data_IF_694605762411
#
_entry.id   IF_694605762411
#
_cell.length_a   1.000
_cell.length_b   1.000
_cell.length_c   1.000
_cell.angle_alpha   90.00
_cell.angle_beta   90.00
_cell.angle_gamma   90.00
#
_symmetry.space_group_name_H-M   'P 1'
#
loop_
_entity.id
_entity.type
_entity.pdbx_description
1 polymer ?
#
# COMPACT_ATOMS: atom_id res chain seq x y z
N UNK A 1 -36.16 62.28 -11.69
CA UNK A 1 -35.83 62.19 -10.90
C UNK A 1 -35.98 60.33 -10.31
N UNK A 2 -35.54 59.58 -11.15
CA UNK A 2 -35.18 58.11 -11.16
C UNK A 2 -34.22 57.77 -10.69
N UNK A 3 -34.47 57.09 -9.33
CA UNK A 3 -32.84 56.04 -8.30
C UNK A 3 -33.11 54.85 -9.22
N UNK A 4 -31.45 54.95 -9.59
CA UNK A 4 -31.15 52.77 -10.08
C UNK A 4 -30.67 52.17 -8.92
N UNK A 5 -31.67 51.22 -8.55
CA UNK A 5 -31.18 50.76 -7.60
C UNK A 5 -30.10 49.23 -7.88
N UNK A 6 -28.83 49.32 -7.83
CA UNK A 6 -27.95 48.35 -8.23
C UNK A 6 -28.40 46.92 -7.57
N UNK A 7 -28.99 46.05 -8.02
CA UNK A 7 -28.88 44.83 -7.09
C UNK A 7 -27.08 44.43 -7.47
N UNK A 8 -26.41 44.19 -5.79
CA UNK A 8 -25.49 43.78 -6.04
C UNK A 8 -25.52 42.00 -6.37
N UNK A 9 -25.14 41.11 -7.33
CA UNK A 9 -25.06 39.84 -7.45
C UNK A 9 -23.61 39.24 -6.23
N UNK A 10 -24.20 38.99 -5.56
CA UNK A 10 -23.64 38.07 -4.75
C UNK A 10 -23.17 36.93 -5.35
N UNK A 11 -21.76 37.06 -5.34
CA UNK A 11 -21.07 35.84 -5.68
C UNK A 11 -21.06 34.73 -5.22
N UNK A 12 -21.10 33.67 -5.38
CA UNK A 12 -21.05 32.26 -4.76
C UNK A 12 -19.48 32.08 -3.78
N UNK A 13 -20.20 31.98 -2.50
CA UNK A 13 -18.60 31.91 -1.93
C UNK A 13 -17.58 30.56 -2.29
N UNK A 14 -16.50 30.74 -2.62
CA UNK A 14 -15.86 29.62 -3.37
C UNK A 14 -15.42 28.70 -2.11
N UNK A 15 -16.26 27.68 -1.82
CA UNK A 15 -15.39 26.79 -0.77
C UNK A 15 -14.79 26.25 -1.33
N UNK A 16 -13.18 26.96 -0.65
CA UNK A 16 -12.33 26.11 -0.45
C UNK A 16 -12.12 24.85 0.07
N UNK A 17 -12.73 23.95 -1.04
CA UNK A 17 -12.32 22.07 -0.16
C UNK A 17 -11.44 22.14 -0.16
N UNK A 18 -10.82 22.13 0.98
CA UNK A 18 -8.87 21.48 1.57
C UNK A 18 -9.59 19.99 0.68
N UNK A 19 -8.73 19.81 -0.42
CA UNK A 19 -8.45 18.73 -1.23
C UNK A 19 -8.08 17.75 0.00
N UNK A 20 -8.08 17.19 1.34
CA UNK A 20 -7.88 16.10 1.89
C UNK A 20 -7.38 14.95 0.88
N UNK A 21 -6.43 14.28 0.99
CA UNK A 21 -6.23 13.39 -0.51
C UNK A 21 -7.10 12.07 0.15
N UNK A 22 -7.71 11.40 -0.83
CA UNK A 22 -8.43 10.02 -0.27
C UNK A 22 -7.88 9.23 0.64
N UNK A 23 -8.71 8.82 1.25
CA UNK A 23 -7.75 8.23 2.38
C UNK A 23 -8.07 6.28 2.06
N UNK A 24 -7.06 5.99 1.77
CA UNK A 24 -7.33 4.56 0.92
C UNK A 24 -6.92 2.97 2.37
N UNK A 25 -7.53 2.47 2.35
CA UNK A 25 -7.86 1.26 3.90
C UNK A 25 -8.52 0.16 3.70
N UNK A 26 -7.68 -0.47 4.12
CA UNK A 26 -8.37 -1.84 3.95
C UNK A 26 -8.81 -2.27 5.41
N UNK A 27 -9.85 -3.43 4.86
CA UNK A 27 -10.85 -4.23 5.75
C UNK A 27 -10.19 -5.75 6.37
N UNK A 28 -9.94 -6.38 7.19
CA UNK A 28 -8.66 -7.21 7.32
C UNK A 28 -9.26 -8.22 8.69
N UNK A 29 -9.14 -9.71 8.46
CA UNK A 29 -9.51 -10.51 9.82
C UNK A 29 -10.31 -11.69 9.54
N UNK A 30 -10.22 -12.33 10.49
CA UNK A 30 -10.81 -13.69 10.20
C UNK A 30 -12.07 -14.03 9.50
N UNK A 31 -12.38 -15.10 8.93
CA UNK A 31 -13.92 -15.43 8.32
C UNK A 31 -14.98 -15.07 9.42
N UNK A 32 -15.56 -14.68 9.46
CA UNK A 32 -17.01 -14.18 9.75
C UNK A 32 -17.05 -13.27 11.58
N UNK A 33 -15.77 -12.74 11.05
CA UNK A 33 -15.17 -11.05 11.80
C UNK A 33 -16.12 -10.01 11.89
N UNK A 34 -17.07 -10.27 10.20
CA UNK A 34 -18.32 -9.13 10.36
C UNK A 34 -17.77 -8.37 9.44
N UNK A 35 -16.21 -8.63 8.51
CA UNK A 35 -15.60 -7.09 7.64
C UNK A 35 -16.77 -6.97 6.72
N UNK A 36 -17.62 -7.83 6.08
CA UNK A 36 -19.00 -7.14 4.98
C UNK A 36 -19.65 -6.49 5.50
N UNK A 37 -20.43 -6.68 6.77
CA UNK A 37 -21.20 -6.01 7.53
C UNK A 37 -20.80 -4.42 8.16
N UNK A 38 -19.36 -4.53 8.37
CA UNK A 38 -18.92 -3.46 8.38
C UNK A 38 -18.91 -2.38 7.38
N UNK A 39 -18.47 -2.70 6.23
CA UNK A 39 -18.42 -2.07 4.80
C UNK A 39 -19.92 -1.80 5.14
N UNK A 40 -20.69 -3.01 4.85
CA UNK A 40 -21.98 -2.11 4.46
C UNK A 40 -22.88 -1.46 5.17
N UNK A 41 -22.27 -1.38 6.72
CA UNK A 41 -22.74 -0.42 7.62
C UNK A 41 -22.06 0.75 7.33
N UNK A 42 -20.71 1.66 7.08
CA UNK A 42 -20.27 2.64 6.82
C UNK A 42 -20.76 2.92 5.40
N UNK A 43 -21.52 2.23 4.50
CA UNK A 43 -21.93 2.96 3.70
C UNK A 43 -23.33 3.01 3.36
N UNK A 44 -24.19 2.29 4.48
CA UNK A 44 -25.15 2.85 4.83
C UNK A 44 -25.28 4.17 5.18
N UNK A 45 -25.04 4.13 6.47
CA UNK A 45 -24.65 5.33 7.67
C UNK A 45 -24.06 6.09 7.03
N UNK A 46 -22.93 6.13 6.35
CA UNK A 46 -22.40 7.59 5.59
C UNK A 46 -23.57 8.08 4.23
N UNK A 47 -24.62 7.36 4.00
CA UNK A 47 -25.09 7.84 3.07
C UNK A 47 -24.79 7.62 1.71
N UNK A 48 -24.13 7.02 1.75
CA UNK A 48 -23.31 6.75 -0.11
C UNK A 48 -23.65 5.53 -0.78
N UNK A 49 -25.01 4.73 -0.40
CA UNK A 49 -25.90 4.09 -1.00
C UNK A 49 -26.90 4.76 -1.69
N UNK A 50 -27.02 4.44 -2.82
CA UNK A 50 -28.71 4.63 -3.53
C UNK A 50 -29.78 4.16 -2.90
N UNK A 51 -30.97 4.59 -2.89
CA UNK A 51 -32.26 3.80 -2.11
C UNK A 51 -32.48 2.38 -2.83
N UNK A 52 -32.25 2.44 -4.32
CA UNK A 52 -32.68 1.42 -5.23
C UNK A 52 -31.92 0.05 -5.23
N UNK A 53 -30.59 0.35 -4.40
CA UNK A 53 -29.74 -0.52 -3.94
C UNK A 53 -30.26 -1.08 -2.56
N UNK A 54 -30.42 -0.17 -1.87
CA UNK A 54 -31.10 -0.50 -0.04
C UNK A 54 -32.12 -1.47 -0.19
N UNK A 55 -33.16 -0.79 -1.18
CA UNK A 55 -34.60 -1.67 -1.57
C UNK A 55 -33.97 -3.26 -2.11
N UNK A 56 -33.14 -3.47 -2.75
CA UNK A 56 -32.35 -4.80 -3.39
C UNK A 56 -32.10 -6.28 -2.12
N UNK A 57 -31.68 -5.23 -0.96
CA UNK A 57 -30.97 -5.95 -0.17
C UNK A 57 -31.95 -6.15 0.62
N UNK A 58 -32.87 -5.65 1.22
CA UNK A 58 -34.09 -5.31 2.29
C UNK A 58 -34.88 -6.97 1.99
N UNK A 59 -34.33 -7.89 2.93
CA UNK A 59 -35.33 -9.10 2.65
C UNK A 59 -35.71 -8.99 4.21
N UNK A 60 -37.19 -9.40 4.84
CA UNK A 60 -37.85 -9.51 5.59
C UNK A 60 -38.03 -8.44 6.86
N UNK A 61 -37.94 -7.35 6.47
CA UNK A 61 -37.87 -6.03 7.44
C UNK A 61 -36.32 -5.92 7.82
N UNK A 62 -34.90 -6.35 7.73
CA UNK A 62 -34.00 -6.61 7.84
C UNK A 62 -33.32 -6.19 6.37
N UNK A 63 -32.14 -5.25 6.78
CA UNK A 63 -31.32 -5.34 5.45
C UNK A 63 -29.80 -5.61 5.75
N UNK A 64 -29.69 -6.92 4.64
CA UNK A 64 -28.55 -7.52 4.94
C UNK A 64 -27.46 -7.02 4.59
N UNK A 65 -26.34 -6.19 5.37
CA UNK A 65 -25.45 -5.24 4.37
C UNK A 65 -24.36 -6.41 4.25
N UNK A 66 -24.59 -7.18 4.52
CA UNK A 66 -22.82 -8.28 3.61
C UNK A 66 -23.63 -8.37 1.86
N UNK A 67 -24.67 -8.04 1.86
CA UNK A 67 -25.11 -8.29 0.31
C UNK A 67 -24.68 -7.02 -0.46
N UNK A 68 -24.79 -6.23 0.38
CA UNK A 68 -23.87 -4.64 -0.51
C UNK A 68 -22.35 -4.65 -1.27
N UNK A 69 -21.95 -6.02 -0.33
CA UNK A 69 -20.45 -5.75 -0.40
C UNK A 69 -20.01 -6.75 -1.90
N UNK A 70 -20.92 -8.09 -1.58
CA UNK A 70 -20.71 -9.24 -1.89
C UNK A 70 -21.12 -9.28 -3.79
N UNK A 71 -19.65 -8.82 -4.35
CA UNK A 71 -20.14 -9.06 -5.72
C UNK A 71 -19.77 -9.79 -6.60
N UNK A 72 -19.42 -10.75 -6.54
CA UNK A 72 -18.94 -11.87 -7.12
C UNK A 72 -20.11 -13.11 -6.81
N UNK A 73 -20.80 -13.94 -7.80
CA UNK A 73 -21.72 -14.98 -7.87
C UNK A 73 -21.43 -15.80 -6.74
N UNK A 74 -19.98 -16.33 -6.78
CA UNK A 74 -19.33 -17.94 -5.89
C UNK A 74 -19.11 -16.60 -4.68
N UNK A 75 -19.05 -15.89 -3.94
CA UNK A 75 -18.96 -15.00 -3.06
C UNK A 75 -19.97 -15.16 -1.96
N UNK A 76 -21.55 -14.58 -3.07
CA UNK A 76 -22.42 -15.23 -2.17
C UNK A 76 -22.99 -16.45 -2.05
N UNK A 77 -22.62 -17.12 -2.71
CA UNK A 77 -22.66 -18.71 -2.78
C UNK A 77 -22.13 -19.22 -1.71
N UNK A 78 -20.81 -18.92 -1.45
CA UNK A 78 -20.14 -19.36 -0.58
C UNK A 78 -19.59 -18.39 0.77
N UNK A 79 -20.28 -17.41 0.82
CA UNK A 79 -20.37 -16.53 2.29
C UNK A 79 -19.72 -16.28 2.73
N UNK A 80 -18.28 -16.01 1.77
CA UNK A 80 -16.80 -15.46 1.48
C UNK A 80 -16.60 -14.65 1.13
N UNK A 81 -15.52 -13.22 0.97
CA UNK A 81 -15.18 -12.77 0.24
C UNK A 81 -13.60 -13.24 -0.48
N UNK A 82 -13.95 -13.36 -1.68
CA UNK A 82 -12.52 -14.35 -2.60
C UNK A 82 -11.75 -13.26 -3.03
N UNK A 83 -12.36 -12.42 -3.90
CA UNK A 83 -11.19 -10.70 -4.53
C UNK A 83 -11.30 -10.00 -3.58
N UNK A 84 -10.52 -9.07 -3.81
CA UNK A 84 -10.55 -7.65 -3.27
C UNK A 84 -11.28 -6.76 -4.08
N UNK A 85 -12.47 -6.62 -3.37
CA UNK A 85 -13.66 -5.70 -3.88
C UNK A 85 -13.26 -4.16 -2.96
N UNK A 86 -13.12 -3.16 -4.46
CA UNK A 86 -12.77 -1.96 -3.62
C UNK A 86 -14.31 -1.12 -3.86
N UNK A 87 -14.52 -0.14 -2.30
CA UNK A 87 -15.65 0.34 -2.62
C UNK A 87 -15.17 2.07 -2.13
N UNK A 88 -16.77 3.00 -2.61
CA UNK A 88 -16.16 4.62 -2.77
C UNK A 88 -16.99 5.54 -1.98
N UNK A 89 -16.89 6.10 -1.04
CA UNK A 89 -17.36 6.68 -0.14
C UNK A 89 -16.92 7.51 0.26
N UNK A 90 -17.72 9.10 0.44
CA UNK A 90 -17.30 10.40 0.91
C UNK A 90 -17.94 10.98 2.29
N UNK A 91 -17.60 11.97 3.30
CA UNK A 91 -18.17 12.87 3.96
C UNK A 91 -17.80 13.71 3.57
N UNK A 92 -18.48 14.92 4.51
CA UNK A 92 -18.03 16.55 3.78
C UNK A 92 -16.94 16.72 3.96
N UNK A 93 -16.06 15.73 5.18
CA UNK A 93 -14.23 16.38 5.08
C UNK A 93 -13.47 15.30 4.31
N UNK A 94 -14.04 13.92 3.73
CA UNK A 94 -12.99 13.37 3.36
C UNK A 94 -13.89 12.40 2.21
N UNK A 95 -12.84 11.77 1.35
CA UNK A 95 -13.18 10.70 0.73
C UNK A 95 -12.09 9.82 0.89
N UNK A 96 -12.84 8.31 0.71
CA UNK A 96 -12.45 6.99 1.24
C UNK A 96 -12.73 6.07 0.25
N UNK A 97 -11.98 5.07 -0.48
CA UNK A 97 -11.58 3.75 -1.03
C UNK A 97 -11.06 3.17 0.12
N UNK A 98 -11.96 2.13 0.02
CA UNK A 98 -12.25 0.65 0.81
C UNK A 98 -11.58 -0.21 -0.08
N UNK A 99 -10.80 -0.98 0.31
CA UNK A 99 -10.25 -2.20 0.06
C UNK A 99 -10.91 -3.92 0.73
N UNK A 100 -12.11 -4.26 0.57
CA UNK A 100 -12.55 -5.47 0.82
C UNK A 100 -11.41 -6.44 1.47
N UNK A 101 -10.77 -7.03 2.62
CA UNK A 101 -9.70 -8.02 2.02
C UNK A 101 -10.07 -9.32 2.53
N UNK A 102 -10.00 -10.66 1.67
CA UNK A 102 -10.16 -11.86 2.61
C UNK A 102 -9.69 -12.27 3.86
N UNK A 103 -10.57 -12.88 4.50
CA UNK A 103 -10.41 -13.10 5.40
C UNK A 103 -9.47 -14.93 6.09
N UNK A 104 -9.91 -15.70 4.96
CA UNK A 104 -9.43 -16.92 4.40
C UNK A 104 -7.58 -17.04 4.24
N UNK A 105 -7.22 -17.61 4.90
CA UNK A 105 -6.05 -18.11 4.89
C UNK A 105 -5.25 -18.18 3.22
N UNK A 106 -6.01 -19.04 2.20
CA UNK A 106 -5.91 -19.62 1.10
C UNK A 106 -6.01 -18.08 0.32
N UNK A 107 -6.43 -17.04 1.11
CA UNK A 107 -6.71 -15.70 -0.34
C UNK A 107 -5.73 -14.64 0.37
N UNK A 108 -4.52 -14.69 0.71
CA UNK A 108 -3.47 -13.86 1.73
C UNK A 108 -3.13 -13.71 0.70
N UNK A 109 -2.61 -13.64 -0.69
CA UNK A 109 -2.44 -13.10 -1.87
C UNK A 109 -3.16 -11.94 -2.04
N UNK A 110 -5.17 -11.90 -1.96
CA UNK A 110 -5.20 -10.73 -2.21
C UNK A 110 -5.35 -9.70 -1.01
N UNK A 111 -4.96 -10.33 0.32
CA UNK A 111 -4.77 -9.43 1.31
C UNK A 111 -3.50 -8.49 0.99
N UNK A 112 -2.62 -9.54 0.75
CA UNK A 112 -0.96 -8.30 0.77
C UNK A 112 -1.79 -7.32 -0.82
N UNK A 113 -2.12 -7.76 -2.00
CA UNK A 113 -2.65 -6.64 -2.94
C UNK A 113 -3.35 -5.50 -2.23
N UNK A 114 -4.20 -5.46 -1.90
CA UNK A 114 -5.17 -4.75 -1.16
C UNK A 114 -4.32 -3.85 -0.01
N UNK A 115 -3.46 -4.69 0.70
CA UNK A 115 -2.33 -3.95 1.40
C UNK A 115 -1.39 -3.00 1.41
N UNK A 116 -1.04 -3.37 -0.30
CA UNK A 116 -0.07 -2.82 -0.72
C UNK A 116 -0.40 -1.21 -1.32
N UNK A 117 -1.68 -1.39 -1.68
CA UNK A 117 -1.71 0.66 -1.75
C UNK A 117 -2.61 1.44 -0.55
N UNK A 118 -2.63 0.49 0.63
CA UNK A 118 -3.70 1.24 1.62
C UNK A 118 -2.39 2.04 2.74
N UNK A 119 -3.34 3.57 3.05
CA UNK A 119 -2.73 3.85 3.67
C UNK A 119 -3.39 3.73 5.24
N UNK A 120 -3.74 2.79 5.41
CA UNK A 120 -4.72 2.21 6.59
C UNK A 120 -5.13 1.31 6.26
N UNK A 121 -4.88 0.21 8.02
CA UNK A 121 -5.83 -1.13 7.84
C UNK A 121 -6.40 -0.83 9.08
N UNK A 122 -7.99 -1.48 9.04
CA UNK A 122 -8.88 -1.95 10.00
C UNK A 122 -9.15 -3.42 10.47
N UNK A 123 -8.19 -3.59 11.06
CA UNK A 123 -8.30 -5.23 11.22
C UNK A 123 -9.00 -5.71 12.50
N UNK A 124 -10.40 -6.44 12.04
CA UNK A 124 -11.38 -6.48 12.91
C UNK A 124 -10.82 -8.03 13.81
N UNK A 125 -11.26 -7.20 14.65
CA UNK A 125 -11.51 -8.86 16.01
C UNK A 125 -12.41 -9.08 16.77
N UNK A 126 -13.22 -10.62 16.23
CA UNK A 126 -14.91 -11.32 16.43
C UNK A 126 -14.28 -11.40 18.49
N UNK A 127 -15.13 -10.63 19.09
CA UNK A 127 -15.21 -10.78 20.65
C UNK A 127 -15.42 -12.50 21.05
N UNK A 128 -16.63 -12.53 20.34
CA UNK A 128 -16.91 -14.20 20.71
C UNK A 128 -16.59 -15.19 20.46
N UNK A 129 -15.03 -15.01 19.73
CA UNK A 129 -13.82 -15.94 19.53
C UNK A 129 -12.72 -16.21 19.96
N UNK A 130 -12.71 -15.38 21.00
CA UNK A 130 -11.76 -14.70 22.25
C UNK A 130 -12.06 -15.32 23.34
N UNK A 131 -11.40 -16.46 24.54
CA UNK A 131 -11.57 -15.92 25.90
C UNK A 131 -11.28 -15.23 26.61
N UNK A 132 -12.52 -14.12 25.92
CA UNK A 132 -12.76 -12.57 26.84
C UNK A 132 -12.26 -12.55 28.26
N UNK A 133 -12.88 -13.93 28.62
CA UNK A 133 -12.73 -13.26 30.51
C UNK A 133 -11.61 -13.92 30.92
N UNK A 134 -10.04 -13.92 29.98
CA UNK A 134 -9.13 -14.52 30.57
C UNK A 134 -8.59 -12.99 30.21
N UNK A 135 -7.48 -12.66 31.68
CA UNK A 135 -6.97 -11.21 31.02
C UNK A 135 -5.66 -11.75 29.80
N UNK A 136 -5.13 -13.20 30.17
CA UNK A 136 -4.12 -13.46 29.45
C UNK A 136 -4.40 -14.03 28.25
N UNK A 137 -5.24 -14.18 27.48
CA UNK A 137 -6.23 -14.11 26.37
C UNK A 137 -5.33 -14.88 25.08
N UNK A 138 -5.34 -15.52 24.23
CA UNK A 138 -4.57 -15.93 23.11
C UNK A 138 -5.11 -15.05 21.64
N UNK A 139 -4.49 -14.26 21.31
CA UNK A 139 -5.06 -13.50 19.99
C UNK A 139 -5.12 -15.09 18.96
N UNK A 140 -6.61 -14.92 17.86
CA UNK A 140 -6.48 -15.72 16.80
C UNK A 140 -5.31 -15.24 15.55
N UNK A 141 -4.77 -16.67 15.40
CA UNK A 141 -3.15 -16.47 14.38
C UNK A 141 -3.71 -15.70 12.81
N UNK A 142 -5.15 -14.89 12.67
CA UNK A 142 -5.18 -14.57 11.55
C UNK A 142 -5.20 -13.20 11.75
N UNK A 143 -5.41 -12.52 12.80
CA UNK A 143 -5.52 -11.16 13.73
C UNK A 143 -4.18 -11.17 13.67
N UNK A 144 -3.11 -12.27 14.24
CA UNK A 144 -1.45 -11.73 14.41
C UNK A 144 -1.15 -11.72 13.02
N UNK A 145 -1.74 -12.46 11.53
CA UNK A 145 -0.73 -12.83 10.30
C UNK A 145 -1.54 -11.37 9.75
N UNK A 146 -2.54 -10.88 9.93
CA UNK A 146 -2.85 -9.98 9.11
C UNK A 146 -2.21 -8.44 9.51
N UNK A 147 -2.36 -8.52 10.71
CA UNK A 147 -1.45 -7.17 11.35
C UNK A 147 -0.22 -7.39 11.23
N UNK A 148 0.83 -8.21 11.37
CA UNK A 148 2.18 -8.68 10.59
C UNK A 148 2.23 -8.19 9.18
N UNK A 149 1.22 -8.18 8.17
CA UNK A 149 1.71 -7.93 6.51
C UNK A 149 1.17 -7.13 6.82
N UNK A 150 -0.06 -6.20 6.93
CA UNK A 150 0.13 -5.01 7.14
C UNK A 150 0.94 -3.70 7.59
N UNK A 151 1.64 -4.28 8.90
CA UNK A 151 3.11 -3.74 9.01
C UNK A 151 4.40 -3.88 8.41
N UNK A 152 4.34 -4.64 8.01
CA UNK A 152 5.47 -5.39 6.87
C UNK A 152 5.13 -4.95 5.69
N UNK A 153 3.93 -4.41 4.96
CA UNK A 153 3.99 -3.78 3.64
C UNK A 153 3.80 -2.47 4.08
N UNK A 154 4.26 -1.86 5.43
CA UNK A 154 4.39 -0.09 5.55
C UNK A 154 2.97 0.80 5.24
N UNK A 155 1.99 -0.13 6.03
CA UNK A 155 0.68 0.47 6.03
C UNK A 155 0.69 1.11 7.07
N UNK A 156 0.81 2.63 6.87
CA UNK A 156 0.95 3.92 8.05
C UNK A 156 -0.02 4.16 9.28
N UNK A 157 -1.27 3.66 8.98
CA UNK A 157 -2.25 3.46 9.96
C UNK A 157 -2.76 1.98 10.53
N UNK A 158 -2.62 1.76 11.74
CA UNK A 158 -2.84 0.08 11.98
C UNK A 158 -4.10 0.18 12.91
N UNK A 159 -5.33 0.27 12.74
CA UNK A 159 -6.53 0.28 13.59
C UNK A 159 -7.18 -1.18 13.95
N UNK A 160 -7.32 -1.41 14.99
CA UNK A 160 -8.00 -2.69 15.76
C UNK A 160 -9.52 -2.03 16.08
N UNK A 161 -10.40 -2.97 15.51
CA UNK A 161 -11.43 -3.10 14.91
C UNK A 161 -12.31 -3.97 16.01
N UNK A 162 -12.80 -4.17 17.52
CA UNK A 162 -12.70 -5.10 18.42
C UNK A 162 -14.51 -5.52 18.42
N UNK A 163 -14.85 -6.03 17.03
CA UNK A 163 -16.54 -6.44 17.18
C UNK A 163 -17.15 -7.50 17.73
N UNK A 164 -18.37 -7.43 17.74
CA UNK A 164 -19.30 -8.07 18.19
C UNK A 164 -19.41 -8.32 19.97
N UNK A 165 -18.73 -7.39 20.27
CA UNK A 165 -18.70 -6.81 21.90
C UNK A 165 -20.49 -6.83 22.60
N UNK A 166 -21.52 -6.49 21.66
CA UNK A 166 -22.77 -6.66 21.80
C UNK A 166 -23.50 -7.52 22.12
N UNK A 167 -22.58 -9.48 21.57
CA UNK A 167 -22.70 -10.54 21.74
C UNK A 167 -22.08 -11.47 23.22
N UNK A 168 -21.36 -10.78 23.99
CA UNK A 168 -20.87 -11.02 25.22
C UNK A 168 -21.38 -10.67 26.05
N UNK A 169 -21.39 -11.14 27.56
CA UNK A 169 -22.26 -11.09 28.56
C UNK A 169 -21.68 -9.62 29.49
N UNK A 170 -19.89 -9.21 29.27
CA UNK A 170 -19.36 -8.12 29.68
C UNK A 170 -19.13 -7.30 28.27
N UNK A 171 -18.94 -6.53 28.10
CA UNK A 171 -18.64 -5.62 27.21
C UNK A 171 -17.12 -5.18 27.28
N UNK A 172 -17.74 -4.26 28.67
CA UNK A 172 -16.50 -3.83 28.88
C UNK A 172 -14.88 -4.21 29.34
N UNK A 173 -15.69 -5.10 30.18
CA UNK A 173 -14.28 -6.51 30.42
C UNK A 173 -13.87 -7.08 29.01
N UNK A 174 -14.51 -7.47 28.23
CA UNK A 174 -14.20 -8.15 27.18
C UNK A 174 -13.28 -6.87 26.32
N UNK A 175 -13.56 -6.02 26.64
CA UNK A 175 -13.33 -4.66 25.37
C UNK A 175 -11.91 -4.65 26.06
N UNK A 176 -11.95 -4.76 27.44
CA UNK A 176 -10.57 -4.04 28.35
C UNK A 176 -9.62 -5.54 28.28
N UNK A 177 -9.92 -6.38 28.09
CA UNK A 177 -8.92 -7.68 28.06
C UNK A 177 -8.39 -8.12 26.67
N UNK A 178 -9.17 -7.86 25.67
CA UNK A 178 -8.89 -7.85 24.07
C UNK A 178 -7.69 -6.82 23.77
N UNK A 179 -8.36 -5.49 24.00
CA UNK A 179 -7.14 -4.29 24.17
C UNK A 179 -6.04 -4.74 24.51
N UNK A 180 -5.83 -5.25 25.75
CA UNK A 180 -4.79 -5.07 26.40
C UNK A 180 -3.40 -6.04 25.44
N UNK A 181 -4.23 -7.57 25.20
CA UNK A 181 -3.67 -8.28 24.29
C UNK A 181 -3.29 -8.15 23.05
N UNK A 182 -4.21 -7.26 22.52
CA UNK A 182 -3.47 -6.54 21.11
C UNK A 182 -2.73 -5.71 21.60
N UNK A 183 -2.68 -4.46 22.40
CA UNK A 183 -1.70 -3.68 23.21
C UNK A 183 0.05 -4.82 22.90
N UNK A 184 0.04 -5.42 23.90
CA UNK A 184 1.01 -6.39 24.03
C UNK A 184 1.72 -7.39 23.13
N UNK A 185 0.99 -7.61 21.99
CA UNK A 185 0.94 -8.09 20.53
C UNK A 185 1.68 -7.64 19.88
N UNK A 186 0.88 -5.93 19.47
CA UNK A 186 1.32 -4.51 18.66
C UNK A 186 2.68 -4.49 19.02
N UNK A 187 3.43 -4.29 20.46
CA UNK A 187 4.30 -4.14 21.06
C UNK A 187 5.51 -4.92 20.77
N UNK A 188 5.06 -6.45 20.97
CA UNK A 188 6.17 -7.21 20.21
C UNK A 188 6.53 -7.64 19.30
N UNK A 189 5.48 -7.00 18.49
CA UNK A 189 5.80 -7.43 16.87
C UNK A 189 6.35 -5.62 16.43
N UNK A 190 6.37 -4.43 17.04
CA UNK A 190 6.81 -3.58 16.30
C UNK A 190 6.11 -2.45 16.16
N UNK A 191 4.49 -2.95 15.70
CA UNK A 191 3.56 -2.61 15.30
C UNK A 191 3.07 -1.06 15.88
N UNK A 192 2.70 -0.26 15.44
CA UNK A 192 2.40 1.08 15.82
C UNK A 192 0.91 1.27 15.43
N UNK A 193 -0.03 1.13 16.57
CA UNK A 193 -1.44 1.67 16.44
C UNK A 193 -2.15 2.63 16.85
N UNK A 194 -3.25 2.83 16.25
CA UNK A 194 -3.66 4.14 15.66
C UNK A 194 -4.31 4.41 16.48
N UNK A 195 -5.59 2.96 16.82
CA UNK A 195 -6.50 2.76 17.49
C UNK A 195 -6.76 1.93 18.00
N UNK A 196 -7.58 1.37 18.87
CA UNK A 196 -8.43 -0.12 19.44
C UNK A 196 -10.01 0.36 20.00
N UNK A 197 -10.74 0.30 19.13
CA UNK A 197 -11.90 1.15 19.06
C UNK A 197 -13.11 -0.28 19.26
N UNK A 198 -14.05 -0.44 20.46
CA UNK A 198 -14.96 -1.69 20.54
C UNK A 198 -16.22 -0.95 19.52
N UNK A 199 -16.64 -2.03 18.88
CA UNK A 199 -17.84 -1.97 17.61
C UNK A 199 -18.60 -2.87 17.58
N UNK A 200 -19.95 -2.70 17.33
CA UNK A 200 -20.86 -3.59 16.86
C UNK A 200 -21.29 -3.46 15.41
N UNK A 201 -20.76 -3.75 13.90
CA UNK A 201 -21.16 -3.51 12.90
C UNK A 201 -22.54 -3.91 13.00
N UNK A 202 -23.20 -4.55 13.39
CA UNK A 202 -24.50 -5.28 13.51
C UNK A 202 -24.92 -4.02 14.21
N UNK A 203 -25.01 -3.51 14.73
CA UNK A 203 -25.46 -1.88 15.85
C UNK A 203 -25.56 -0.94 15.07
N UNK A 204 -24.28 -0.66 14.35
CA UNK A 204 -23.96 0.43 14.16
C UNK A 204 -22.75 1.41 15.23
N UNK A 205 -22.70 0.32 16.36
CA UNK A 205 -21.98 1.59 17.43
C UNK A 205 -20.89 1.84 17.27
N UNK A 206 -20.22 2.45 17.06
CA UNK A 206 -19.02 2.77 17.44
C UNK A 206 -18.26 3.24 15.74
N UNK A 207 -19.28 3.21 15.19
CA UNK A 207 -19.00 2.62 13.48
C UNK A 207 -19.14 4.03 12.80
N UNK A 208 -20.29 4.70 12.60
CA UNK A 208 -20.07 6.36 11.98
C UNK A 208 -20.77 7.19 13.24
N UNK A 209 -21.30 7.18 13.97
CA UNK A 209 -21.02 7.55 15.37
C UNK A 209 -21.35 7.19 16.75
N UNK A 210 -20.63 7.58 17.77
CA UNK A 210 -20.26 7.41 18.56
C UNK A 210 -20.87 6.95 19.66
N UNK A 211 -21.36 5.87 20.38
CA UNK A 211 -21.99 5.35 21.05
C UNK A 211 -21.26 5.85 22.83
N UNK A 212 -21.62 6.52 23.25
CA UNK A 212 -20.80 6.95 24.67
C UNK A 212 -21.03 5.76 25.66
N UNK A 213 -20.19 5.77 26.33
CA UNK A 213 -20.13 4.59 27.39
C UNK A 213 -20.19 3.49 27.08
N UNK A 214 -20.17 2.96 26.30
CA UNK A 214 -20.64 1.59 25.74
C UNK A 214 -18.86 0.92 25.50
N UNK A 215 -19.24 -0.53 26.70
CA UNK A 215 -18.13 -0.96 26.72
C UNK A 215 -16.49 0.00 26.97
N UNK A 216 -17.20 0.74 27.96
CA UNK A 216 -16.16 1.62 28.68
C UNK A 216 -15.86 2.14 27.91
N UNK A 217 -16.02 2.60 26.77
CA UNK A 217 -15.13 3.66 25.79
C UNK A 217 -16.03 5.12 25.75
N UNK A 218 -14.70 6.28 25.66
CA UNK A 218 -15.44 7.63 25.24
C UNK A 218 -14.66 8.61 24.23
N UNK A 219 -13.97 7.40 23.30
CA UNK A 219 -13.17 7.49 22.46
C UNK A 219 -14.41 8.45 21.10
N UNK A 220 -13.38 8.56 20.01
CA UNK A 220 -14.29 8.80 18.75
C UNK A 220 -14.78 7.51 17.75
N UNK A 221 -15.78 7.82 16.92
CA UNK A 221 -16.14 6.30 16.25
C UNK A 221 -15.28 5.80 15.33
N UNK A 222 -15.04 5.18 14.51
CA UNK A 222 -14.59 4.62 13.77
C UNK A 222 -14.40 5.71 12.21
N UNK A 223 -15.63 6.05 12.11
CA UNK A 223 -15.63 6.88 10.70
C UNK A 223 -14.95 8.17 11.19
N UNK A 224 -14.96 8.65 12.07
CA UNK A 224 -14.69 10.21 12.61
C UNK A 224 -12.68 9.96 13.28
N UNK A 225 -12.47 8.49 13.40
CA UNK A 225 -10.88 8.10 13.56
C UNK A 225 -10.36 8.45 11.88
N UNK A 226 -10.92 7.14 10.92
CA UNK A 226 -10.52 7.42 9.64
C UNK A 226 -10.56 9.06 8.80
N UNK A 227 -11.17 9.73 9.50
CA UNK A 227 -11.71 11.00 8.81
C UNK A 227 -9.93 11.91 9.06
N UNK A 228 -9.58 11.93 10.61
CA UNK A 228 -8.29 12.20 10.99
C UNK A 228 -7.38 11.34 10.72
N UNK A 229 -6.97 10.08 10.25
CA UNK A 229 -5.60 9.72 9.70
C UNK A 229 -5.04 9.67 8.66
N UNK A 230 -3.67 9.82 8.71
CA UNK A 230 -2.74 10.57 7.48
C UNK A 230 -2.39 9.24 6.49
N UNK A 231 -2.40 10.13 5.25
CA UNK A 231 -2.08 9.00 4.47
C UNK A 231 -0.56 8.82 4.33
N UNK A 232 -0.77 7.53 3.47
CA UNK A 232 1.08 7.45 3.67
C UNK A 232 1.71 8.66 3.00
N UNK A 233 2.67 9.27 3.91
CA UNK A 233 3.55 9.92 3.09
C UNK A 233 4.77 9.53 1.42
N UNK A 234 4.90 10.55 0.81
CA UNK A 234 5.44 9.96 -0.22
C UNK A 234 6.51 10.32 -0.02
N UNK A 235 7.61 9.30 -0.79
CA UNK A 235 9.11 8.99 -0.03
C UNK A 235 9.92 10.19 -1.19
N UNK A 236 9.40 11.64 -0.83
CA UNK A 236 9.62 13.04 -1.14
C UNK A 236 11.27 13.11 -0.86
N UNK A 237 11.68 13.25 0.15
CA UNK A 237 12.94 13.51 0.78
C UNK A 237 14.17 12.88 0.20
N UNK A 238 13.84 11.73 -0.85
CA UNK A 238 14.90 10.65 -1.45
C UNK A 238 15.24 11.46 -2.92
N UNK A 239 15.93 11.19 -3.98
CA UNK A 239 16.97 11.14 -4.62
C UNK A 239 15.53 10.85 -5.90
N UNK A 240 15.53 11.54 -6.82
CA UNK A 240 14.28 11.18 -7.68
C UNK A 240 14.66 9.27 -8.49
N UNK A 241 13.76 8.75 -8.19
CA UNK A 241 13.32 7.75 -9.02
C UNK A 241 11.81 7.64 -10.01
N UNK A 242 12.11 7.55 -11.12
CA UNK A 242 11.01 7.10 -11.74
C UNK A 242 10.69 5.75 -13.08
N UNK A 243 9.83 5.46 -12.49
CA UNK A 243 9.58 4.09 -13.05
C UNK A 243 8.68 4.53 -14.84
N UNK A 244 9.37 4.21 -15.83
CA UNK A 244 8.55 4.72 -17.42
C UNK A 244 7.77 3.22 -17.27
N UNK A 245 6.21 3.55 -17.41
CA UNK A 245 5.27 3.45 -17.87
C UNK A 245 4.97 2.83 -19.36
N UNK A 246 4.92 3.97 -20.15
CA UNK A 246 4.95 4.21 -21.11
C UNK A 246 5.51 5.06 -22.05
N UNK A 247 5.90 4.34 -23.56
CA UNK A 247 7.05 5.90 -23.97
C UNK A 247 5.61 5.81 -25.42
N UNK A 248 5.71 7.38 -25.60
CA UNK A 248 5.34 8.44 -26.72
C UNK A 248 5.80 8.74 -27.67
N UNK A 249 6.05 8.65 -28.68
CA UNK A 249 6.66 9.47 -29.97
C UNK A 249 6.07 10.58 -29.90
N UNK A 250 7.01 11.94 -29.93
CA UNK A 250 6.52 13.04 -30.48
C UNK A 250 6.93 13.44 -31.63
N UNK A 251 5.80 13.44 -32.14
CA UNK A 251 6.03 13.32 -33.78
C UNK A 251 5.77 15.38 -34.53
N UNK A 252 5.76 16.14 -33.56
CA UNK A 252 5.37 17.43 -34.14
C UNK A 252 6.89 18.52 -33.65
N UNK A 253 7.80 17.91 -32.87
CA UNK A 253 8.95 18.98 -32.65
C UNK A 253 9.80 18.94 -33.77
N UNK A 254 9.35 20.10 -34.70
CA UNK A 254 10.98 20.70 -35.37
C UNK A 254 11.92 20.81 -34.80
N UNK A 255 12.56 21.32 -33.10
CA UNK A 255 13.43 21.45 -32.17
C UNK A 255 14.09 20.06 -32.25
N UNK A 256 15.28 19.81 -32.83
CA UNK A 256 16.15 18.91 -32.78
C UNK A 256 17.04 18.85 -31.78
N UNK A 257 16.81 19.97 -30.91
CA UNK A 257 17.93 19.99 -29.35
C UNK A 257 17.00 18.96 -28.36
N UNK A 258 16.00 18.58 -28.77
CA UNK A 258 14.89 17.88 -27.75
C UNK A 258 14.91 17.06 -28.19
N UNK A 259 14.65 15.71 -27.01
CA UNK A 259 14.29 14.25 -27.22
C UNK A 259 12.89 14.26 -27.98
N UNK A 260 12.49 13.37 -28.95
CA UNK A 260 11.34 13.06 -29.96
C UNK A 260 10.29 12.09 -28.53
N UNK A 261 10.79 11.85 -27.97
CA UNK A 261 9.92 10.62 -27.20
C UNK A 261 9.31 11.74 -25.72
N UNK A 262 8.16 11.09 -25.34
CA UNK A 262 7.70 11.47 -23.78
C UNK A 262 7.71 10.29 -22.97
N UNK A 263 8.37 10.32 -22.08
CA UNK A 263 8.43 9.12 -21.04
C UNK A 263 7.35 9.32 -19.81
N UNK A 264 6.30 8.55 -20.16
CA UNK A 264 4.99 8.89 -19.35
C UNK A 264 5.92 7.53 -17.90
N UNK A 265 5.42 7.95 -16.92
CA UNK A 265 5.18 7.33 -15.75
C UNK A 265 4.83 7.59 -14.48
N UNK A 266 5.19 7.14 -13.23
CA UNK A 266 5.21 7.88 -12.05
C UNK A 266 6.32 7.83 -11.28
N UNK A 267 6.50 9.31 -10.71
CA UNK A 267 7.60 9.86 -9.58
C UNK A 267 7.72 9.08 -8.54
N UNK A 268 8.46 7.76 -8.08
CA UNK A 268 8.06 7.03 -6.98
C UNK A 268 8.88 7.38 -6.10
N UNK A 269 10.13 8.25 -5.93
CA UNK A 269 11.06 9.03 -5.13
C UNK A 269 10.99 10.00 -5.57
N UNK A 270 11.24 11.43 -4.66
CA UNK A 270 12.08 12.58 -4.72
C UNK A 270 11.25 13.40 -5.98
N UNK A 271 11.82 14.38 -6.21
CA UNK A 271 11.34 15.58 -7.09
C UNK A 271 11.70 15.59 -8.87
N UNK A 272 10.99 15.49 -9.68
CA UNK A 272 11.62 16.31 -11.31
C UNK A 272 11.07 17.44 -11.75
N UNK A 273 12.33 18.17 -12.40
CA UNK A 273 11.97 19.68 -13.10
C UNK A 273 12.86 19.45 -14.00
N UNK A 274 12.56 20.78 -14.86
CA UNK A 274 13.54 21.03 -16.41
C UNK A 274 14.84 20.88 -15.40
N UNK A 275 15.99 20.27 -16.43
CA UNK A 275 17.70 20.36 -15.55
C UNK A 275 18.12 19.34 -14.78
N UNK A 276 16.81 18.86 -14.20
CA UNK A 276 17.41 17.65 -13.69
C UNK A 276 18.52 16.69 -14.02
N UNK A 277 19.69 16.56 -13.51
CA UNK A 277 20.29 15.31 -14.24
C UNK A 277 19.93 14.30 -13.57
N UNK A 278 19.92 12.81 -14.59
CA UNK A 278 19.36 11.81 -14.79
C UNK A 278 20.39 11.04 -15.22
N UNK A 279 19.87 9.52 -15.05
CA UNK A 279 20.74 7.96 -15.31
C UNK A 279 19.34 7.16 -15.90
N UNK A 280 20.01 6.60 -16.62
CA UNK A 280 18.40 5.70 -17.05
C UNK A 280 19.47 4.04 -16.98
N UNK A 281 18.85 3.44 -16.12
CA UNK A 281 18.96 2.06 -16.25
C UNK A 281 18.07 1.00 -16.59
N UNK A 282 18.87 -0.21 -17.38
CA UNK A 282 19.82 -0.72 -17.04
C UNK A 282 20.77 0.22 -17.86
N UNK A 283 20.59 0.68 -18.79
CA UNK A 283 21.74 0.96 -19.76
C UNK A 283 22.35 1.66 -19.49
N UNK A 284 22.63 2.74 -18.04
CA UNK A 284 23.64 3.80 -17.65
C UNK A 284 23.56 4.73 -18.46
N UNK A 285 23.46 5.13 -19.96
CA UNK A 285 23.20 6.73 -19.92
C UNK A 285 22.76 7.39 -18.95
N UNK A 286 23.45 8.46 -19.32
CA UNK A 286 23.08 10.08 -18.87
C UNK A 286 22.34 11.11 -19.76
N UNK A 287 21.26 12.11 -19.61
CA UNK A 287 20.84 12.98 -19.59
C UNK A 287 20.26 13.76 -19.06
N UNK A 288 19.69 15.35 -19.53
CA UNK A 288 18.75 16.07 -18.45
C UNK A 288 17.46 15.83 -19.18
N UNK A 289 16.59 16.13 -18.02
CA UNK A 289 15.09 16.66 -17.72
C UNK A 289 15.15 17.88 -19.05
N UNK A 290 14.46 18.13 -20.06
CA UNK A 290 14.34 18.89 -20.49
C UNK A 290 12.63 19.84 -20.72
N UNK A 291 11.89 18.66 -20.20
CA UNK A 291 10.66 18.59 -19.89
C UNK A 291 9.92 17.85 -18.89
N UNK A 292 9.17 18.60 -17.90
CA UNK A 292 8.03 17.60 -17.62
C UNK A 292 6.88 17.88 -17.83
N UNK A 293 5.78 17.54 -18.27
CA UNK A 293 4.49 17.55 -19.06
C UNK A 293 3.43 16.84 -17.59
N UNK A 294 2.46 17.65 -17.49
CA UNK A 294 1.53 16.94 -17.19
C UNK A 294 0.44 16.25 -18.46
N UNK A 295 -1.11 15.42 -17.70
CA UNK A 295 -1.85 14.66 -18.52
C UNK A 295 -1.92 15.84 -19.77
N UNK A 296 -2.27 17.01 -20.18
CA UNK A 296 -2.22 17.87 -20.98
C UNK A 296 -1.41 18.08 -21.76
N UNK A 297 -0.36 17.61 -21.27
CA UNK A 297 1.27 17.88 -22.11
C UNK A 297 1.25 19.34 -21.57
N UNK A 298 1.00 19.60 -20.29
CA UNK A 298 1.23 21.30 -20.00
C UNK A 298 2.72 21.42 -19.15
N UNK A 299 3.34 22.00 -19.26
CA UNK A 299 4.92 21.82 -18.38
C UNK A 299 4.42 22.28 -17.22
N UNK A 300 4.79 21.20 -16.01
CA UNK A 300 4.63 21.02 -14.93
C UNK A 300 6.23 20.69 -14.04
N UNK A 301 6.26 21.04 -12.52
CA UNK A 301 7.41 20.49 -11.58
C UNK A 301 6.20 19.28 -11.23
N UNK A 302 6.71 17.63 -10.71
CA UNK A 302 6.52 16.95 -10.03
C UNK A 302 6.95 16.32 -9.12
N UNK A 303 6.43 16.14 -7.62
CA UNK A 303 7.16 15.27 -7.22
C UNK A 303 7.12 13.86 -6.72
N UNK A 304 6.79 13.11 -5.67
CA UNK A 304 7.19 11.71 -5.33
C UNK A 304 5.65 11.55 -5.06
N UNK A 305 5.04 10.19 -5.79
CA UNK A 305 3.71 9.83 -6.20
C UNK A 305 2.75 10.49 -7.00
N UNK A 306 3.27 11.59 -7.50
CA UNK A 306 2.46 12.13 -8.80
C UNK A 306 3.02 11.45 -10.29
N UNK A 307 1.75 11.30 -11.07
CA UNK A 307 2.31 11.24 -12.34
C UNK A 307 2.89 11.68 -13.52
N UNK A 308 3.90 11.60 -14.02
CA UNK A 308 3.98 12.90 -14.82
C UNK A 308 4.65 12.25 -16.48
N UNK A 309 5.31 13.26 -17.35
CA UNK A 309 5.64 12.85 -18.92
C UNK A 309 6.75 13.73 -18.71
N UNK A 310 8.24 12.87 -18.77
CA UNK A 310 9.23 13.60 -19.01
C UNK A 310 9.64 13.00 -20.71
N UNK A 311 10.51 14.75 -21.02
CA UNK A 311 11.15 14.86 -22.35
C UNK A 311 12.33 15.04 -21.65
N UNK A 312 13.95 14.23 -22.46
CA UNK A 312 15.06 14.37 -22.35
C UNK A 312 15.51 15.25 -22.74
N UNK A 313 16.64 15.83 -22.51
CA UNK A 313 17.58 17.03 -23.45
C UNK A 313 17.87 16.61 -24.73
N UNK A 314 18.08 14.95 -24.65
CA UNK A 314 18.41 14.42 -26.36
C UNK A 314 17.89 12.82 -25.94
N UNK A 315 17.85 12.45 -27.46
CA UNK A 315 17.72 11.16 -27.77
C UNK A 315 18.53 10.06 -27.23
N UNK A 316 17.80 9.16 -26.30
CA UNK A 316 18.62 8.36 -25.49
C UNK A 316 17.21 7.17 -25.46
N UNK A 317 18.06 5.89 -25.03
CA UNK A 317 17.21 4.18 -25.18
C UNK A 317 16.69 4.13 -24.52
N UNK A 318 15.43 4.16 -24.04
CA UNK A 318 14.55 4.09 -23.02
C UNK A 318 13.15 3.33 -23.57
N UNK A 319 13.15 2.49 -22.57
CA UNK A 319 12.11 1.14 -22.70
C UNK A 319 11.41 1.63 -21.77
N UNK A 320 9.93 0.89 -21.82
CA UNK A 320 8.72 0.65 -20.77
C UNK A 320 9.42 -0.52 -19.41
N UNK A 321 9.65 0.11 -18.74
CA UNK A 321 10.14 -1.01 -17.56
C UNK A 321 11.55 -0.41 -16.91
N UNK A 322 12.03 0.75 -17.64
CA UNK A 322 12.95 1.21 -17.01
C UNK A 322 13.24 2.01 -16.21
N UNK A 323 14.00 2.78 -15.83
CA UNK A 323 14.26 3.32 -14.86
C UNK A 323 14.95 4.77 -15.38
N UNK A 324 14.38 5.92 -14.70
CA UNK A 324 15.40 7.35 -15.01
C UNK A 324 15.27 7.66 -13.64
N UNK A 325 16.44 7.73 -12.71
CA UNK A 325 17.31 7.68 -11.96
C UNK A 325 17.81 9.42 -11.74
N UNK A 326 17.80 10.20 -10.42
CA UNK A 326 18.88 11.00 -10.42
C UNK A 326 20.49 11.06 -10.52
N UNK A 327 20.94 11.24 -11.33
CA UNK A 327 22.61 11.07 -12.09
C UNK A 327 23.17 11.30 -10.37
N UNK A 328 24.42 10.44 -9.99
CA UNK A 328 25.46 10.44 -9.51
C UNK A 328 25.72 12.10 -9.45
N UNK A 329 26.14 12.57 -8.11
CA UNK A 329 26.24 14.19 -7.89
C UNK A 329 27.56 14.35 -8.42
N UNK A 330 28.23 14.99 -9.17
CA UNK A 330 29.29 15.34 -9.80
C UNK A 330 30.35 15.44 -9.02
N UNK A 331 31.21 14.96 -8.62
CA UNK A 331 32.25 15.38 -7.44
C UNK A 331 32.46 16.99 -7.67
N UNK A 332 32.46 17.65 -7.11
CA UNK A 332 33.26 18.79 -6.73
C UNK A 332 34.93 18.90 -7.24
N UNK A 333 35.28 18.57 -8.61
CA UNK A 333 36.42 18.63 -8.79
C UNK A 333 36.84 20.37 -8.65
N UNK A 334 37.67 20.41 -6.56
CA UNK A 334 38.40 21.32 -7.15
C UNK A 334 39.85 20.86 -8.06
N UNK A 335 39.64 21.53 -8.86
CA UNK A 335 40.88 21.45 -9.98
C UNK A 335 41.96 21.83 -8.86
N UNK A 336 42.69 21.39 -7.89
CA UNK A 336 43.87 21.64 -7.38
C UNK A 336 44.69 20.10 -6.57
N UNK A 337 44.26 18.80 -7.00
CA UNK A 337 45.19 17.70 -6.77
C UNK A 337 44.95 16.66 -7.66
N UNK A 338 46.19 16.24 -8.23
CA UNK A 338 46.64 15.26 -9.00
C UNK A 338 46.58 14.05 -8.11
N UNK A 339 45.95 13.90 -7.46
CA UNK A 339 45.48 12.20 -6.79
C UNK A 339 44.65 11.22 -7.41
N UNK A 340 45.36 10.09 -7.82
CA UNK A 340 45.03 9.18 -7.98
C UNK A 340 43.69 8.28 -7.59
N UNK A 341 43.15 8.63 -6.23
CA UNK A 341 42.21 8.42 -5.86
C UNK A 341 40.90 9.24 -5.45
N UNK A 342 40.72 9.36 -6.49
CA UNK A 342 39.05 10.47 -6.60
C UNK A 342 37.91 8.97 -6.40
N UNK A 343 37.00 9.43 -5.08
CA UNK A 343 35.97 8.56 -4.95
C UNK A 343 35.31 7.83 -5.94
N UNK A 344 34.93 6.64 -6.57
CA UNK A 344 34.13 6.65 -7.43
C UNK A 344 32.66 7.28 -7.02
N UNK A 345 32.18 8.01 -8.31
CA UNK A 345 30.47 8.44 -8.10
C UNK A 345 29.73 7.24 -7.44
N UNK A 346 29.08 7.77 -6.51
CA UNK A 346 28.17 6.59 -5.93
C UNK A 346 26.86 7.01 -6.36
N UNK A 347 26.12 6.06 -7.38
CA UNK A 347 24.66 6.38 -7.32
C UNK A 347 23.97 6.45 -6.38
N UNK A 348 22.92 7.43 -6.60
CA UNK A 348 21.99 7.91 -5.60
C UNK A 348 21.22 6.02 -5.45
N UNK A 349 21.14 5.69 -6.24
CA UNK A 349 20.44 4.50 -6.51
C UNK A 349 21.11 3.11 -6.49
N UNK A 350 21.46 2.58 -5.79
CA UNK A 350 22.87 1.61 -6.40
C UNK A 350 22.14 0.35 -7.77
N UNK A 351 22.73 0.03 -8.72
CA UNK A 351 22.30 -1.00 -9.04
C UNK A 351 23.01 -2.42 -8.83
N UNK A 352 22.15 -3.28 -8.47
CA UNK A 352 22.20 -4.49 -7.66
C UNK A 352 21.85 -5.75 -8.64
N UNK A 353 22.59 -7.20 -8.30
CA UNK A 353 21.78 -8.27 -9.01
C UNK A 353 21.73 -8.88 -7.97
N UNK A 354 21.72 -8.75 -6.52
CA UNK A 354 21.71 -9.50 -5.36
C UNK A 354 21.39 -8.94 -4.31
N UNK A 355 19.85 -9.62 -3.74
CA UNK A 355 19.36 -8.57 -2.80
C UNK A 355 18.76 -9.89 -1.42
N UNK A 356 19.29 -9.09 -0.24
CA UNK A 356 18.13 -9.73 1.06
C UNK A 356 16.97 -9.56 0.82
N UNK A 357 16.02 -10.42 1.26
CA UNK A 357 14.86 -9.90 1.52
C UNK A 357 13.80 -10.92 2.47
N UNK A 358 12.66 -10.08 3.06
CA UNK A 358 11.77 -10.51 3.69
C UNK A 358 10.39 -10.86 2.67
N UNK A 359 10.18 -12.37 2.78
CA UNK A 359 8.99 -12.84 1.60
C UNK A 359 8.08 -13.00 2.35
N UNK A 360 6.68 -12.45 1.04
CA UNK A 360 5.67 -13.50 1.86
C UNK A 360 5.22 -14.76 0.69
N UNK A 361 5.27 -15.50 1.09
CA UNK A 361 4.98 -16.57 0.63
C UNK A 361 3.96 -16.82 -0.28
N UNK A 362 3.01 -16.71 -1.18
CA UNK A 362 1.96 -16.89 -1.27
C UNK A 362 1.56 -17.83 -2.66
N UNK A 363 2.11 -18.94 -2.75
CA UNK A 363 1.94 -20.16 -4.00
C UNK A 363 1.64 -21.17 -2.88
N UNK A 364 0.91 -22.25 -3.84
CA UNK A 364 0.28 -23.28 -3.37
C UNK A 364 1.79 -24.10 -2.80
N UNK A 365 2.79 -24.29 -3.45
CA UNK A 365 3.88 -24.90 -3.30
C UNK A 365 4.74 -24.34 -2.37
N UNK A 366 5.16 -25.70 -1.62
CA UNK A 366 6.48 -24.62 -0.94
C UNK A 366 7.73 -23.85 -1.11
N UNK A 367 8.27 -22.86 -0.85
CA UNK A 367 9.26 -22.41 -1.48
C UNK A 367 10.38 -23.39 -1.48
N UNK A 368 11.26 -23.45 -2.33
CA UNK A 368 12.77 -24.13 -2.24
C UNK A 368 14.14 -23.07 -2.85
N UNK A 369 14.77 -23.52 -2.32
CA UNK A 369 15.71 -22.33 -2.93
C UNK A 369 16.36 -23.29 -4.34
N UNK A 370 17.13 -22.54 -5.21
CA UNK A 370 17.18 -22.85 -6.73
C UNK A 370 15.95 -22.84 -7.47
N UNK A 371 15.04 -22.81 -7.19
CA UNK A 371 14.04 -22.11 -8.28
C UNK A 371 13.83 -21.11 -8.88
N UNK A 372 13.53 -20.79 -10.32
CA UNK A 372 13.71 -19.35 -10.81
C UNK A 372 12.34 -19.45 -10.78
N UNK A 373 12.20 -17.64 -10.98
CA UNK A 373 10.50 -16.79 -11.27
C UNK A 373 10.66 -16.10 -12.13
N UNK A 374 9.74 -15.08 -12.60
CA UNK A 374 9.76 -13.60 -13.02
C UNK A 374 9.75 -13.01 -11.68
N UNK A 375 10.55 -11.98 -12.04
CA UNK A 375 10.45 -11.05 -10.87
C UNK A 375 9.51 -9.62 -11.79
N UNK A 376 8.84 -8.91 -10.95
CA UNK A 376 8.00 -7.57 -11.58
C UNK A 376 9.10 -6.91 -10.62
N UNK A 377 9.50 -6.04 -10.81
CA UNK A 377 10.26 -4.47 -10.42
C UNK A 377 10.16 -3.54 -11.53
N UNK A 378 8.91 -2.39 -10.10
CA UNK A 378 8.38 -1.23 -11.23
C UNK A 378 7.63 -1.93 -12.12
N UNK A 379 7.92 -1.52 -13.61
CA UNK A 379 7.45 -2.23 -14.84
C UNK A 379 8.62 -3.27 -15.29
N UNK A 380 9.41 -3.52 -15.20
CA UNK A 380 10.52 -4.38 -15.69
C UNK A 380 10.32 -5.73 -15.01
N UNK A 381 10.29 -6.67 -16.21
CA UNK A 381 10.20 -8.05 -16.12
C UNK A 381 11.49 -8.54 -15.99
N UNK A 382 12.13 -9.42 -14.82
CA UNK A 382 13.34 -9.98 -15.19
C UNK A 382 13.24 -11.47 -14.64
N UNK A 383 14.47 -12.51 -14.74
CA UNK A 383 14.38 -13.81 -14.05
C UNK A 383 15.25 -13.29 -12.76
N UNK A 384 14.92 -14.18 -11.90
CA UNK A 384 14.88 -14.10 -10.44
C UNK A 384 15.36 -15.46 -9.74
N UNK A 385 15.95 -15.89 -9.00
CA UNK A 385 16.70 -17.05 -8.61
C UNK A 385 16.65 -17.04 -7.11
N UNK A 386 15.65 -17.62 -6.35
CA UNK A 386 15.95 -18.27 -4.63
C UNK A 386 16.83 -18.51 -4.68
N UNK A 387 18.25 -18.11 -3.92
CA UNK A 387 19.71 -18.83 -3.59
C UNK A 387 19.34 -19.57 -2.27
N UNK A 388 19.00 -18.99 -1.50
CA UNK A 388 18.80 -19.63 -0.02
C UNK A 388 17.43 -18.95 1.07
N UNK A 389 16.98 -20.10 1.47
CA UNK A 389 15.64 -19.15 2.44
C UNK A 389 17.07 -19.48 3.81
N UNK A 390 16.82 -18.30 4.56
CA UNK A 390 17.59 -18.00 5.55
C UNK A 390 16.59 -18.17 7.15
N UNK A 391 15.95 -17.96 6.93
CA UNK A 391 14.54 -18.11 8.02
C UNK A 391 13.25 -17.91 7.95
N UNK A 392 12.53 -18.49 8.64
CA UNK A 392 11.14 -18.37 8.65
C UNK A 392 10.49 -17.28 9.85
N UNK A 393 9.63 -16.95 9.87
CA UNK A 393 9.08 -15.97 10.45
C UNK A 393 7.47 -16.67 11.63
N UNK A 394 7.81 -17.29 12.99
CA UNK A 394 7.12 -17.85 13.56
C UNK A 394 5.67 -16.84 13.68
N UNK A 395 4.37 -16.72 13.60
CA UNK A 395 3.07 -15.69 13.68
C UNK A 395 3.03 -15.47 15.13
N UNK A 396 3.06 -16.74 15.53
CA UNK A 396 2.75 -16.69 17.24
C UNK A 396 3.64 -16.49 18.12
N UNK A 397 5.22 -16.54 17.87
CA UNK A 397 6.01 -15.98 18.72
C UNK A 397 7.11 -14.88 18.43
N UNK A 398 6.49 -14.56 17.10
CA UNK A 398 7.40 -13.26 16.82
C UNK A 398 9.05 -13.84 16.63
N UNK A 399 9.38 -15.02 16.19
CA UNK A 399 10.96 -15.49 16.35
C UNK A 399 10.66 -15.89 14.80
N UNK A 400 12.57 -15.41 14.75
CA UNK A 400 12.91 -15.80 13.59
C UNK A 400 13.68 -17.69 13.46
N UNK A 401 12.68 -18.67 12.94
CA UNK A 401 13.47 -19.91 12.86
C UNK A 401 14.25 -20.07 11.79
N UNK A 402 15.20 -20.82 11.85
CA UNK A 402 16.12 -21.31 10.64
C UNK A 402 14.64 -22.61 9.60
N UNK A 403 15.02 -21.92 8.37
CA UNK A 403 14.37 -22.88 7.70
C UNK A 403 15.12 -23.04 6.16
N UNK A 404 14.99 -24.09 5.72
CA UNK A 404 15.28 -24.71 4.43
C UNK A 404 14.22 -24.23 3.05
N UNK A 405 13.03 -23.98 3.62
CA UNK A 405 12.04 -23.83 2.86
C UNK A 405 10.92 -22.91 3.30
N UNK A 406 10.08 -22.47 2.79
CA UNK A 406 9.18 -21.84 3.24
C UNK A 406 7.43 -22.16 2.32
N UNK A 407 6.56 -22.76 3.76
CA UNK A 407 5.68 -23.56 3.56
C UNK A 407 4.51 -22.50 2.49
N UNK A 408 3.48 -22.75 2.15
CA UNK A 408 2.27 -21.26 1.51
C UNK A 408 1.73 -20.67 2.97
N UNK A 409 1.86 -18.97 2.49
CA UNK A 409 1.39 -18.52 3.36
C UNK A 409 2.53 -18.12 4.79
N UNK A 410 3.91 -18.77 4.68
CA UNK A 410 4.48 -18.47 5.36
C UNK A 410 5.50 -16.80 5.18
N UNK A 411 6.11 -16.01 6.10
CA UNK A 411 6.27 -14.99 6.28
C UNK A 411 8.44 -15.69 6.20
N UNK A 412 9.13 -15.41 5.57
CA UNK A 412 10.28 -15.46 5.97
C UNK A 412 11.54 -15.04 5.25
N UNK A 413 12.64 -14.56 5.54
CA UNK A 413 14.00 -14.12 5.05
C UNK A 413 14.14 -15.04 4.11
N UNK A 414 15.03 -14.37 2.72
CA UNK A 414 16.02 -14.98 1.70
C UNK A 414 16.92 -14.25 1.00
N UNK A 415 17.67 -15.07 0.16
CA UNK A 415 18.48 -14.49 -0.93
C UNK A 415 17.85 -14.51 -2.11
N UNK A 416 18.09 -13.51 -2.81
CA UNK A 416 17.64 -13.54 -3.70
C UNK A 416 18.91 -13.47 -5.53
N UNK A 417 18.99 -14.02 -6.30
CA UNK A 417 20.16 -13.03 -7.49
C UNK A 417 19.07 -13.04 -8.56
N UNK A 418 19.28 -11.60 -9.07
CA UNK A 418 18.81 -11.46 -10.43
C UNK A 418 19.58 -11.07 -11.55
N UNK A 419 18.85 -11.83 -12.73
CA UNK A 419 19.38 -11.89 -13.72
C UNK A 419 19.99 -10.31 -14.51
N UNK A 420 19.62 -9.16 -14.24
CA UNK A 420 20.03 -7.96 -14.82
C UNK A 420 19.65 -7.20 -12.85
N UNK A 421 20.73 -6.06 -12.85
CA UNK A 421 21.17 -5.25 -12.24
C UNK A 421 19.62 -4.20 -12.04
N UNK A 422 18.92 -3.82 -10.81
CA UNK A 422 17.83 -2.71 -10.93
C UNK A 422 18.27 -1.83 -9.83
N UNK A 423 17.77 -0.89 -9.87
CA UNK A 423 17.82 0.11 -8.70
C UNK A 423 16.96 -0.32 -7.90
N UNK A 424 17.62 -0.68 -6.42
CA UNK A 424 16.85 -1.13 -5.38
C UNK A 424 17.69 -0.22 -4.00
N UNK A 425 16.78 0.02 -3.20
CA UNK A 425 16.59 -0.02 -1.76
C UNK A 425 16.01 -0.77 -0.87
N UNK A 426 16.67 -0.40 0.29
CA UNK A 426 15.63 -1.25 1.91
C UNK A 426 14.24 -0.58 1.43
N UNK A 427 13.19 -1.16 1.42
CA UNK A 427 11.25 -1.55 1.48
C UNK A 427 11.31 -0.17 2.67
N UNK A 428 11.92 -0.08 3.65
CA UNK A 428 11.81 0.96 4.81
C UNK A 428 12.24 2.35 4.41
N UNK A 429 12.92 2.53 3.13
CA UNK A 429 13.91 3.70 2.46
C UNK A 429 12.63 3.97 1.53
N UNK A 430 12.15 3.18 0.44
CA UNK A 430 11.39 3.76 -0.64
C UNK A 430 10.28 1.92 -1.01
N UNK A 431 9.19 2.64 -0.79
CA UNK A 431 8.34 1.26 -1.62
C UNK A 431 8.41 0.93 -2.47
N UNK A 432 9.06 1.64 -3.81
CA UNK A 432 8.80 1.70 -5.49
C UNK A 432 10.58 1.02 -5.49
N UNK A 433 11.66 1.26 -4.98
CA UNK A 433 12.20 0.71 -5.42
C UNK A 433 12.86 -0.63 -4.50
N UNK A 434 11.98 -0.77 -2.95
CA UNK A 434 12.31 -1.66 -2.20
C UNK A 434 11.25 -3.02 -2.40
N UNK A 435 10.58 -2.99 -3.37
CA UNK A 435 9.41 -4.18 -3.52
C UNK A 435 9.29 -4.52 -5.17
N UNK A 436 9.49 -6.16 -4.81
CA UNK A 436 8.85 -6.57 -6.22
C UNK A 436 8.19 -7.49 -5.94
N UNK A 437 7.50 -8.38 -7.04
CA UNK A 437 6.74 -9.47 -7.14
C UNK A 437 7.32 -10.84 -7.57
N UNK A 438 7.60 -12.10 -7.34
CA UNK A 438 8.12 -13.14 -7.99
C UNK A 438 6.48 -13.78 -8.79
N UNK A 439 6.90 -14.16 -9.71
CA UNK A 439 5.55 -14.75 -10.53
C UNK A 439 6.26 -16.17 -10.92
N UNK A 440 5.29 -17.37 -10.54
CA UNK A 440 6.50 -18.58 -11.04
C UNK A 440 6.15 -18.51 -12.86
N UNK A 441 6.88 -19.31 -13.53
CA UNK A 441 7.27 -19.53 -14.60
C UNK A 441 6.64 -20.20 -15.55
N UNK A 442 5.87 -21.34 -14.74
CA UNK A 442 5.01 -22.26 -15.61
C UNK A 442 3.66 -21.85 -15.32
N UNK A 443 3.22 -21.21 -14.06
CA UNK A 443 1.28 -21.13 -13.59
C UNK A 443 1.31 -19.83 -13.92
N UNK A 444 2.02 -18.52 -14.37
CA UNK A 444 1.97 -17.15 -14.56
C UNK A 444 1.43 -16.99 -13.27
N UNK A 445 1.24 -17.22 -12.07
CA UNK A 445 0.81 -16.87 -10.86
C UNK A 445 1.41 -16.58 -9.97
N UNK A 446 1.14 -15.37 -9.51
CA UNK A 446 1.63 -14.62 -8.40
C UNK A 446 2.23 -15.37 -6.69
N UNK A 447 3.64 -16.01 -7.08
CA UNK A 447 3.88 -16.50 -6.00
C UNK A 447 4.05 -15.86 -4.92
N UNK A 448 5.33 -14.63 -4.72
CA UNK A 448 5.47 -13.86 -3.70
C UNK A 448 5.47 -12.40 -3.42
N UNK A 449 5.31 -11.79 -3.05
CA UNK A 449 5.69 -10.55 -2.57
C UNK A 449 6.96 -10.68 -1.74
N UNK A 450 7.92 -9.61 -2.10
CA UNK A 450 9.70 -9.64 -1.74
C UNK A 450 9.82 -8.13 -1.16
N UNK A 451 9.79 -7.70 -0.05
CA UNK A 451 10.51 -6.40 0.46
C UNK A 451 11.51 -6.72 1.06
N UNK A 452 12.65 -5.73 -0.06
CA UNK A 452 14.29 -5.83 0.10
C UNK A 452 14.66 -5.13 1.35
N UNK A 453 15.59 -5.97 2.19
CA UNK A 453 15.83 -5.44 3.73
C UNK A 453 17.32 -4.46 3.11
N UNK A 454 18.02 -5.20 2.25
CA UNK A 454 19.75 -4.68 1.95
C UNK A 454 19.65 -5.58 0.40
N UNK A 455 21.04 -4.46 -0.12
CA UNK A 455 21.21 -4.80 -1.44
C UNK A 455 22.82 -5.09 -1.06
N UNK A 456 23.57 -6.05 -1.83
CA UNK A 456 24.77 -5.97 -2.15
C UNK A 456 25.21 -5.49 -3.43
N UNK A 457 26.08 -4.00 -3.18
CA UNK A 457 26.77 -3.85 -4.25
C UNK A 457 27.13 -4.82 -5.07
N UNK A 458 27.26 -5.16 -6.09
CA UNK A 458 27.95 -5.65 -7.47
C UNK A 458 29.17 -5.21 -7.28
N UNK A 459 30.30 -5.70 -6.88
CA UNK A 459 31.75 -5.61 -7.03
C UNK A 459 32.10 -5.73 -8.41
N UNK A 460 31.98 -4.71 -9.09
CA UNK A 460 32.59 -5.06 -10.66
C UNK A 460 33.85 -5.42 -11.03
#
# INVERSE_FOLDING_TARGET
MTTDTLTAVRTPAQHHLHTASALRFITCGSVDDGKSTLIGRLLVDSKSVLQDQLAGVQRSGETDLALLTDGLSAEREQGITIDVAYRYFATETRKFIIGDAPGHEQYTRNMVTAASSADAAVVLVDATKLDWQNPQLALLPQTRRHSLLAHLLRVHSLVFAVNKLDAVADPALAFANIRNALAAFAQAAGITVAATIPVSALKGWNVVTAHPDWAGYQGPSLLQLLETLPTTPADAGQPLAFSVQWVEKFSASADTHQGRRIFWGRVGTGDVAPGTAVQILPSGQRASVAQVLDHTRKPIARGAGQSAGIVLDREVDVSRGDWIIAAPAAAATNAADDDFDTPAEQPAWPATREITATIAWMDNEPLLAGRVYWALHGRRWIKAKVRKVLNRLDINTLERQDAEQLEPNAIGRVEISLQEAIPAAAFVHSRELGSLILVDTASNSTAAAVLVESSQQSRS
#
